data_IF_663052885620
#
_entry.id   IF_663052885620
#
_cell.length_a   1.000
_cell.length_b   1.000
_cell.length_c   1.000
_cell.angle_alpha   90.00
_cell.angle_beta   90.00
_cell.angle_gamma   90.00
#
_symmetry.space_group_name_H-M   'P 1'
#
loop_
_entity.id
_entity.type
_entity.pdbx_description
1 polymer ?
#
# COMPACT_ATOMS: atom_id res chain seq x y z
N UNK A 1 -14.77 1.47 0.30
CA UNK A 1 -14.58 2.27 1.58
C UNK A 1 -13.55 3.04 1.00
N UNK A 2 -13.11 4.43 1.44
CA UNK A 2 -12.22 4.80 1.29
C UNK A 2 -10.70 4.70 1.67
N UNK A 3 -9.79 4.80 0.85
CA UNK A 3 -8.48 4.10 1.09
C UNK A 3 -7.54 5.47 1.91
N UNK A 4 -7.19 5.60 2.72
CA UNK A 4 -5.71 6.66 3.15
C UNK A 4 -4.72 5.93 3.14
N UNK A 5 -3.69 6.68 2.74
CA UNK A 5 -2.08 6.32 2.92
C UNK A 5 -1.70 7.15 3.81
N UNK A 6 -1.20 6.20 4.83
CA UNK A 6 -0.80 6.69 6.62
C UNK A 6 0.69 6.49 6.49
N UNK A 7 1.70 7.51 6.56
CA UNK A 7 3.14 7.62 6.65
C UNK A 7 3.52 8.35 8.00
N UNK A 8 4.43 7.66 8.89
CA UNK A 8 4.67 8.17 10.29
C UNK A 8 6.51 8.45 10.19
N UNK A 9 6.68 9.06 10.32
CA UNK A 9 8.21 9.18 10.68
C UNK A 9 8.32 8.89 12.21
N UNK A 10 9.41 8.17 12.60
CA UNK A 10 9.61 7.98 14.34
C UNK A 10 11.04 8.13 14.71
N UNK A 11 10.98 7.98 15.56
CA UNK A 11 12.44 7.45 16.31
C UNK A 11 11.85 6.36 17.06
N UNK A 12 12.84 5.01 17.25
CA UNK A 12 13.39 4.47 18.80
C UNK A 12 14.45 4.56 19.77
N UNK A 13 14.09 4.35 21.07
CA UNK A 13 14.50 4.53 22.01
C UNK A 13 16.30 4.26 22.27
N UNK A 14 16.62 3.42 21.23
CA UNK A 14 17.78 2.81 20.77
C UNK A 14 18.38 3.01 19.37
N UNK A 15 17.98 4.43 18.58
CA UNK A 15 18.22 4.44 17.72
C UNK A 15 18.04 5.92 17.12
N UNK A 16 19.09 6.50 17.07
CA UNK A 16 18.54 8.31 16.49
C UNK A 16 18.43 8.71 15.16
N UNK A 17 18.36 7.45 14.20
CA UNK A 17 18.00 7.55 12.75
C UNK A 17 16.35 7.77 12.85
N UNK A 18 16.17 8.62 11.58
CA UNK A 18 14.68 8.62 11.37
C UNK A 18 14.12 7.15 10.60
N UNK A 19 13.37 6.45 11.25
CA UNK A 19 12.05 5.45 10.50
C UNK A 19 10.93 6.23 9.80
N UNK A 20 10.96 4.85 9.03
CA UNK A 20 9.70 5.66 8.13
C UNK A 20 8.64 4.11 8.31
N UNK A 21 7.25 4.09 8.83
CA UNK A 21 6.15 3.65 8.60
C UNK A 21 5.31 3.85 7.71
N UNK A 22 4.58 2.93 6.53
CA UNK A 22 4.21 3.16 5.31
C UNK A 22 2.74 2.66 5.46
N UNK A 23 2.08 2.68 5.44
CA UNK A 23 0.36 1.23 5.61
C UNK A 23 -0.45 2.60 4.86
N UNK A 24 -1.20 1.12 4.26
CA UNK A 24 -2.34 1.81 3.16
C UNK A 24 -3.87 1.06 4.35
N UNK A 25 -4.49 2.25 4.82
CA UNK A 25 -5.60 2.33 5.92
C UNK A 25 -7.25 2.44 4.90
N UNK A 26 -8.22 1.48 5.27
CA UNK A 26 -9.48 1.79 4.97
C UNK A 26 -9.81 2.17 6.20
N UNK A 27 -10.88 3.19 5.70
CA UNK A 27 -11.48 3.99 7.06
C UNK A 27 -12.59 5.12 6.53
N UNK A 28 -13.34 5.15 7.38
CA UNK A 28 -14.14 6.52 6.98
C UNK A 28 -14.07 7.64 6.84
N UNK A 29 -12.70 8.52 7.60
CA UNK A 29 -12.22 9.85 7.20
C UNK A 29 -10.50 9.59 7.80
N UNK A 30 -10.00 10.31 7.16
CA UNK A 30 -8.52 10.82 7.59
C UNK A 30 -8.34 10.76 9.40
N UNK A 31 -8.97 10.80 10.32
CA UNK A 31 -8.89 10.76 11.61
C UNK A 31 -8.94 9.16 11.98
N UNK A 32 -9.69 8.21 11.66
CA UNK A 32 -9.82 7.22 11.80
C UNK A 32 -8.75 6.44 11.19
N UNK A 33 -8.37 7.49 9.67
CA UNK A 33 -7.38 6.13 9.02
C UNK A 33 -5.91 6.53 10.56
N UNK A 34 -5.64 7.82 10.51
CA UNK A 34 -4.58 8.33 11.12
C UNK A 34 -4.62 6.74 12.55
N UNK A 35 -5.56 7.26 13.66
CA UNK A 35 -5.98 6.22 14.57
C UNK A 35 -5.83 4.69 14.25
N UNK A 36 -6.14 4.40 13.67
CA UNK A 36 -5.95 2.86 13.04
C UNK A 36 -4.38 3.22 12.68
N UNK A 37 -3.84 4.01 11.75
CA UNK A 37 -2.42 3.49 11.39
C UNK A 37 -1.43 4.14 13.27
N UNK A 38 -1.66 4.46 13.91
CA UNK A 38 -0.89 4.78 15.19
C UNK A 38 -1.34 3.32 16.01
N UNK A 39 -1.93 2.98 15.91
CA UNK A 39 -2.57 1.68 16.97
C UNK A 39 -1.44 0.15 16.04
N UNK A 40 -1.53 0.10 14.54
CA UNK A 40 -0.70 -0.31 14.04
C UNK A 40 0.96 -0.45 14.40
N UNK A 41 1.08 0.89 14.24
CA UNK A 41 2.64 1.62 14.67
C UNK A 41 2.98 1.07 15.88
N UNK A 42 2.53 1.25 16.91
CA UNK A 42 2.23 0.97 18.35
C UNK A 42 2.75 -0.46 18.33
N UNK A 43 1.99 -1.78 17.64
CA UNK A 43 2.19 -2.89 17.61
C UNK A 43 3.21 -3.32 17.13
N UNK A 44 3.66 -2.37 15.69
CA UNK A 44 4.95 -2.92 15.34
C UNK A 44 6.37 -2.91 15.99
N UNK A 45 6.00 -1.27 16.53
CA UNK A 45 7.07 -0.71 17.91
C UNK A 45 6.35 0.10 18.97
N UNK A 46 6.42 -0.20 20.34
CA UNK A 46 6.05 -0.34 21.22
C UNK A 46 6.14 0.82 21.26
N UNK A 47 7.57 1.46 21.80
CA UNK A 47 8.64 2.25 22.10
C UNK A 47 8.70 3.50 21.42
N UNK A 48 8.13 3.49 19.58
CA UNK A 48 7.89 4.18 19.18
C UNK A 48 7.39 5.84 19.20
N UNK A 49 8.35 6.64 18.94
CA UNK A 49 8.56 8.55 19.14
C UNK A 49 8.15 8.65 17.80
N UNK A 50 6.21 8.87 17.45
CA UNK A 50 6.38 9.73 16.13
C UNK A 50 6.64 10.81 16.33
N UNK A 51 7.13 11.61 15.17
CA UNK A 51 7.57 12.98 14.95
C UNK A 51 7.42 13.65 14.00
N UNK A 52 6.91 13.04 13.16
CA UNK A 52 5.78 13.43 11.83
C UNK A 52 4.72 12.66 11.08
N UNK A 53 3.35 12.98 10.99
CA UNK A 53 2.47 12.23 10.45
C UNK A 53 1.99 12.96 9.18
N UNK A 54 1.55 11.97 8.31
CA UNK A 54 0.96 12.07 7.45
C UNK A 54 -0.52 11.46 6.71
N UNK A 55 -1.41 12.17 6.99
CA UNK A 55 -2.12 10.97 6.52
C UNK A 55 -3.39 11.65 4.56
N UNK A 56 -2.93 11.19 3.69
CA UNK A 56 -3.70 11.28 2.19
C UNK A 56 -4.49 10.04 1.74
N UNK A 57 -5.95 10.78 1.75
CA UNK A 57 -7.12 9.99 0.54
C UNK A 57 -6.13 9.20 -0.47
N UNK A 58 -6.01 8.26 -1.39
CA UNK A 58 -5.44 7.68 -2.23
C UNK A 58 -6.66 8.06 -3.56
N UNK A 59 -5.68 8.73 -4.73
CA UNK A 59 -6.86 9.06 -5.84
C UNK A 59 -7.35 7.68 -6.25
N UNK A 60 -7.13 6.47 -6.35
CA UNK A 60 -7.60 5.43 -6.60
C UNK A 60 -8.39 4.59 -5.68
N UNK A 61 -8.52 5.24 -4.21
CA UNK A 61 -9.19 4.79 -3.52
C UNK A 61 -10.29 3.42 -3.53
N UNK A 62 -10.78 3.93 -4.42
CA UNK A 62 -12.13 2.77 -5.03
C UNK A 62 -12.06 1.38 -5.38
N UNK A 63 -10.57 1.21 -6.00
CA UNK A 63 -10.01 -0.25 -6.74
C UNK A 63 -9.24 -0.57 -5.33
N UNK A 64 -8.58 -0.51 -4.63
CA UNK A 64 -7.86 -0.64 -3.40
C UNK A 64 -8.50 -1.86 -2.62
N UNK A 65 -9.59 -1.74 -2.21
CA UNK A 65 -9.87 -2.99 -1.58
C UNK A 65 -10.03 -4.41 -2.57
N UNK A 66 -10.71 -4.43 -3.77
CA UNK A 66 -10.17 -5.46 -4.22
C UNK A 66 -8.76 -5.47 -5.69
N UNK A 67 -8.13 -4.90 -5.26
CA UNK A 67 -6.68 -4.89 -5.67
C UNK A 67 -6.04 -5.62 -4.69
N UNK A 68 -6.57 -5.38 -3.37
CA UNK A 68 -5.71 -6.14 -2.05
C UNK A 68 -6.30 -7.47 -2.09
N UNK A 69 -7.87 -7.67 -2.30
CA UNK A 69 -8.61 -9.27 -2.08
C UNK A 69 -7.77 -9.92 -3.30
N UNK A 70 -7.32 -9.35 -4.48
CA UNK A 70 -6.90 -9.85 -5.49
C UNK A 70 -4.87 -10.98 -5.40
N UNK A 71 -4.79 -10.21 -4.21
CA UNK A 71 -3.45 -10.33 -3.50
C UNK A 71 -2.09 -8.89 -3.77
N UNK A 72 -2.45 -7.89 -4.28
CA UNK A 72 -1.84 -7.23 -4.02
C UNK A 72 -1.53 -6.29 -2.78
N UNK A 73 -0.17 -5.89 -3.19
CA UNK A 73 0.19 -5.02 -1.48
C UNK A 73 1.30 -3.95 -1.78
N UNK A 74 0.93 -2.45 -1.34
CA UNK A 74 1.48 -1.45 -1.98
C UNK A 74 2.48 -1.18 -0.71
N UNK A 75 3.60 -1.26 -1.57
CA UNK A 75 5.18 -0.68 -0.97
C UNK A 75 5.52 0.28 -1.74
N UNK A 76 5.96 1.40 -0.80
CA UNK A 76 6.73 3.18 -1.28
C UNK A 76 6.06 3.31 -2.70
N UNK A 77 4.95 3.47 -2.70
CA UNK A 77 3.81 3.56 -3.82
C UNK A 77 3.44 2.65 -5.34
N UNK A 78 4.42 1.53 -4.98
CA UNK A 78 4.34 0.54 -6.01
C UNK A 78 3.30 -0.49 -5.61
N UNK A 79 2.39 -0.60 -6.02
CA UNK A 79 1.50 -2.07 -6.10
C UNK A 79 2.09 -2.96 -6.31
N UNK A 80 2.41 -4.47 -5.52
CA UNK A 80 3.24 -5.47 -6.44
C UNK A 80 2.30 -6.27 -5.59
N UNK A 81 2.12 -7.29 -6.91
CA UNK A 81 2.11 -9.24 -6.26
C UNK A 81 2.86 -10.02 -7.40
N UNK A 82 2.88 -11.33 -6.94
CA UNK A 82 4.06 -12.12 -7.32
C UNK A 82 3.50 -12.81 -9.17
N UNK A 83 3.86 -13.18 -9.95
CA UNK A 83 3.75 -13.64 -11.33
C UNK A 83 3.00 -14.88 -11.44
N UNK A 84 1.41 -14.84 -12.14
CA UNK A 84 0.87 -15.87 -11.91
C UNK A 84 1.17 -16.99 -13.71
N UNK A 85 1.05 -18.13 -13.85
CA UNK A 85 1.39 -18.64 -14.82
C UNK A 85 0.29 -18.13 -15.72
N UNK A 86 -1.00 -18.14 -15.49
CA UNK A 86 -2.28 -17.39 -16.20
C UNK A 86 -1.76 -16.11 -16.66
N UNK A 87 -1.05 -15.35 -16.23
CA UNK A 87 -1.19 -13.83 -16.57
C UNK A 87 -0.88 -13.44 -17.91
N UNK A 88 -1.63 -12.30 -18.34
CA UNK A 88 -1.44 -11.46 -19.54
C UNK A 88 -0.62 -10.60 -19.87
N UNK A 89 0.28 -11.28 -20.15
CA UNK A 89 1.61 -9.94 -20.34
C UNK A 89 1.32 -8.77 -21.52
N UNK A 90 0.62 -9.03 -22.29
CA UNK A 90 -0.14 -8.16 -22.74
C UNK A 90 -0.57 -6.51 -21.73
N UNK A 91 -1.75 -7.46 -20.84
CA UNK A 91 -1.84 -6.24 -20.04
C UNK A 91 -1.09 -5.74 -19.04
N UNK A 92 -0.61 -6.56 -18.32
CA UNK A 92 1.48 -6.35 -17.70
C UNK A 92 1.80 -4.96 -18.50
N UNK A 93 1.71 -5.61 -19.59
CA UNK A 93 2.88 -4.31 -20.64
C UNK A 93 1.97 -2.96 -20.83
N UNK A 94 0.72 -2.56 -20.46
CA UNK A 94 0.02 -1.71 -20.72
C UNK A 94 0.26 -1.33 -19.38
N UNK A 95 -0.30 -1.73 -18.38
CA UNK A 95 -0.38 -1.25 -17.10
C UNK A 95 0.42 -1.19 -15.79
N UNK A 96 1.48 -2.02 -16.35
CA UNK A 96 2.32 -1.85 -15.21
C UNK A 96 4.18 -2.98 -16.00
N UNK A 97 4.80 -3.34 -15.35
CA UNK A 97 5.29 -4.10 -15.98
C UNK A 97 5.94 -5.16 -14.83
N UNK A 98 6.68 -6.38 -15.23
CA UNK A 98 7.20 -7.56 -14.52
C UNK A 98 8.61 -6.91 -13.79
N UNK A 99 9.00 -7.14 -12.96
CA UNK A 99 10.62 -6.87 -12.13
C UNK A 99 10.82 -7.94 -11.04
N UNK A 100 11.78 -9.12 -10.91
CA UNK A 100 12.45 -9.79 -10.00
C UNK A 100 11.13 -10.32 -9.42
N UNK A 101 10.25 -11.46 -10.06
CA UNK A 101 9.08 -12.23 -9.77
C UNK A 101 7.90 -11.76 -9.12
N UNK A 102 7.73 -10.38 -9.69
CA UNK A 102 6.78 -9.90 -9.17
C UNK A 102 6.03 -9.00 -10.37
N UNK A 103 4.94 -8.81 -10.51
CA UNK A 103 4.34 -7.22 -11.00
C UNK A 103 4.40 -6.55 -10.27
N UNK A 104 4.43 -5.07 -11.06
CA UNK A 104 4.63 -3.41 -10.11
C UNK A 104 3.18 -2.84 -11.13
N UNK A 105 2.28 -2.23 -10.41
CA UNK A 105 1.78 -1.09 -10.57
C UNK A 105 1.63 0.23 -10.46
N UNK A 106 1.12 0.99 -10.64
CA UNK A 106 1.22 2.41 -10.36
C UNK A 106 -0.36 2.90 -9.30
N UNK A 107 -1.30 1.92 -9.86
CA UNK A 107 -2.56 2.47 -8.94
C UNK A 107 -3.11 1.08 -8.61
N UNK A 108 -3.97 1.25 -7.65
CA UNK A 108 -5.11 -0.19 -7.48
C UNK A 108 -6.11 -0.23 -9.06
N UNK A 109 -6.24 0.71 -10.18
CA UNK A 109 -7.34 0.20 -10.87
C UNK A 109 -6.24 -0.40 -12.03
N UNK A 110 -4.73 0.07 -11.88
CA UNK A 110 -4.09 -0.80 -12.72
C UNK A 110 -3.80 -2.59 -12.56
N UNK A 111 -4.11 -2.53 -10.64
CA UNK A 111 -3.96 -3.70 -10.40
C UNK A 111 -4.94 -4.53 -11.02
N UNK A 112 -5.79 -4.01 -10.32
CA UNK A 112 -7.65 -4.59 -11.21
C UNK A 112 -7.33 -5.34 -13.06
N UNK A 113 -7.42 -3.80 -13.63
CA UNK A 113 -7.09 -3.97 -14.97
C UNK A 113 -6.24 -4.96 -15.43
N UNK A 114 -5.01 -5.54 -15.08
CA UNK A 114 -4.18 -6.20 -14.79
C UNK A 114 -4.90 -8.16 -14.95
N UNK A 115 -5.12 -7.78 -13.94
CA UNK A 115 -6.04 -9.51 -13.25
C UNK A 115 -7.29 -9.64 -13.88
N UNK A 116 -8.39 -8.27 -14.34
CA UNK A 116 -9.81 -8.64 -15.15
C UNK A 116 -8.97 -9.75 -16.77
N UNK A 117 -8.28 -9.42 -16.63
CA UNK A 117 -7.84 -9.85 -18.21
C UNK A 117 -7.19 -11.47 -18.25
N UNK A 118 -6.28 -11.98 -16.80
CA UNK A 118 -5.93 -13.05 -16.41
C UNK A 118 -7.45 -14.03 -16.28
N UNK A 119 -7.55 -14.95 -17.24
CA UNK A 119 -9.01 -15.86 -17.64
C UNK A 119 -8.33 -17.25 -17.18
#
# INVERSE_FOLDING_TARGET
MPAYQVKFAYLTKYKQTRHLFHQLVIAEDEASALGRGRQMMSKRSPDARIVHESCVLRPDSFEVESAAAQGWTLNDNWWSRPIKPDDDLAAIAKHGFAHSNQIHAKSAMDCVAIDNRAA
#
